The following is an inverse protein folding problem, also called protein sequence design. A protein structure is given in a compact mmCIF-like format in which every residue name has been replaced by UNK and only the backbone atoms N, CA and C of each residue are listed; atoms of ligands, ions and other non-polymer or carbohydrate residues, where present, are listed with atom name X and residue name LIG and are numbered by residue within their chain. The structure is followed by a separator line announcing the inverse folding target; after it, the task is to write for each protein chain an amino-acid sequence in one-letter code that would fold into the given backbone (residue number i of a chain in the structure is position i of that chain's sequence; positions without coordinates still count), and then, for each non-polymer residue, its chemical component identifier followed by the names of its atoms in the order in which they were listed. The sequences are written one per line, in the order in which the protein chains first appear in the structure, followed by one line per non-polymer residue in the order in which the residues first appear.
data_IF_186461765372
#
_entry.id   IF_186461765372
#
_cell.length_a   1.000
_cell.length_b   1.000
_cell.length_c   1.000
_cell.angle_alpha   90.00
_cell.angle_beta   90.00
_cell.angle_gamma   90.00
#
_symmetry.space_group_name_H-M   'P 1'
#
loop_
_entity.id
_entity.type
_entity.pdbx_description
1 polymer ?
#
# COMPACT_ATOMS: atom_id res chain seq x y z
N UNK A 1 69.78 -64.06 -12.35
CA UNK A 1 68.27 -63.73 -12.02
C UNK A 1 68.63 -62.25 -11.48
N UNK A 2 67.51 -61.45 -12.18
CA UNK A 2 67.82 -60.02 -11.93
C UNK A 2 67.45 -59.82 -10.62
N UNK A 3 68.07 -59.01 -9.58
CA UNK A 3 67.55 -58.60 -8.11
C UNK A 3 66.62 -57.33 -8.81
N UNK A 4 65.65 -57.15 -7.33
CA UNK A 4 64.75 -56.37 -7.04
C UNK A 4 65.09 -55.06 -7.40
N UNK A 5 65.97 -54.76 -6.75
CA UNK A 5 66.25 -53.45 -7.11
C UNK A 5 66.45 -52.64 -8.45
N UNK A 6 67.08 -53.98 -9.60
CA UNK A 6 67.31 -53.90 -10.89
C UNK A 6 65.52 -53.76 -11.42
N UNK A 7 64.75 -54.78 -11.24
CA UNK A 7 63.64 -54.83 -11.92
C UNK A 7 62.46 -53.27 -11.36
N UNK A 8 63.23 -52.91 -10.34
CA UNK A 8 62.24 -51.48 -9.70
C UNK A 8 63.02 -50.82 -10.79
N UNK A 9 64.12 -50.19 -10.46
CA UNK A 9 64.83 -49.48 -11.64
C UNK A 9 64.25 -49.53 -12.93
N UNK A 10 64.42 -50.55 -13.77
CA UNK A 10 63.93 -50.93 -15.13
C UNK A 10 62.52 -50.31 -14.91
N UNK A 11 61.39 -50.39 -14.35
CA UNK A 11 60.28 -50.17 -14.11
C UNK A 11 59.91 -48.39 -13.82
N UNK A 12 60.64 -47.78 -12.89
CA UNK A 12 61.27 -46.69 -12.71
C UNK A 12 61.20 -45.85 -14.35
N UNK A 13 62.65 -46.26 -14.98
CA UNK A 13 63.05 -45.75 -16.32
C UNK A 13 61.87 -46.22 -17.37
N UNK A 14 61.07 -47.56 -17.57
CA UNK A 14 60.53 -47.27 -18.52
C UNK A 14 58.73 -46.16 -18.17
N UNK A 15 58.56 -46.26 -17.11
CA UNK A 15 57.62 -45.04 -16.37
C UNK A 15 58.03 -43.94 -16.52
N UNK A 16 59.58 -43.26 -16.63
CA UNK A 16 59.72 -41.95 -17.25
C UNK A 16 59.55 -42.05 -18.89
N UNK A 17 60.40 -42.87 -19.43
CA UNK A 17 60.05 -42.45 -21.05
C UNK A 17 58.44 -42.10 -20.68
N UNK A 18 57.43 -42.68 -20.59
CA UNK A 18 56.41 -42.22 -20.25
C UNK A 18 55.15 -43.45 -21.04
N UNK A 19 56.20 -44.96 -21.24
CA UNK A 19 55.61 -45.99 -22.02
C UNK A 19 55.17 -46.41 -20.47
N UNK A 20 54.10 -47.57 -21.27
CA UNK A 20 53.28 -48.76 -20.35
C UNK A 20 54.15 -49.39 -19.49
N UNK A 21 54.37 -49.24 -18.47
CA UNK A 21 55.12 -50.22 -17.53
C UNK A 21 54.36 -52.04 -17.51
N UNK A 22 55.08 -52.30 -18.20
CA UNK A 22 54.60 -54.01 -18.87
C UNK A 22 56.02 -55.03 -18.19
N UNK A 23 55.72 -56.11 -17.77
CA UNK A 23 56.53 -57.28 -18.03
C UNK A 23 57.74 -57.28 -19.09
N UNK A 24 57.26 -56.89 -20.26
CA UNK A 24 57.78 -56.83 -21.60
C UNK A 24 58.55 -55.51 -21.86
N UNK A 25 58.21 -54.56 -21.85
CA UNK A 25 59.02 -53.87 -21.40
C UNK A 25 59.88 -53.14 -20.42
N UNK A 26 59.42 -53.80 -19.52
CA UNK A 26 60.63 -53.42 -17.66
C UNK A 26 61.88 -54.78 -18.55
N UNK A 27 61.24 -56.06 -19.65
CA UNK A 27 62.34 -57.19 -19.61
C UNK A 27 63.01 -56.67 -21.18
N UNK A 28 62.35 -55.92 -21.73
CA UNK A 28 63.59 -55.09 -22.66
C UNK A 28 64.70 -54.45 -22.29
N UNK A 29 63.59 -52.88 -21.17
CA UNK A 29 64.95 -52.38 -20.66
C UNK A 29 65.60 -52.99 -19.79
N UNK A 30 65.83 -54.54 -19.11
CA UNK A 30 66.47 -55.16 -18.14
C UNK A 30 67.74 -55.55 -19.00
N UNK A 31 66.87 -56.29 -20.48
CA UNK A 31 68.06 -56.76 -21.53
C UNK A 31 69.06 -55.74 -21.88
N UNK A 32 68.67 -54.22 -22.19
CA UNK A 32 69.23 -53.06 -23.10
C UNK A 32 70.59 -53.13 -21.73
N UNK A 33 70.63 -53.00 -20.61
CA UNK A 33 71.40 -52.58 -19.51
C UNK A 33 72.66 -53.70 -19.16
N UNK A 34 71.80 -54.97 -18.86
CA UNK A 34 72.24 -56.25 -18.27
C UNK A 34 71.71 -57.28 -18.79
N UNK A 35 72.13 -58.76 -18.06
CA UNK A 35 71.39 -59.79 -18.64
C UNK A 35 70.15 -60.16 -18.43
N UNK A 36 69.47 -60.20 -19.17
CA UNK A 36 68.15 -59.92 -19.13
C UNK A 36 67.12 -60.94 -18.40
N UNK A 37 66.00 -61.21 -17.42
CA UNK A 37 65.64 -62.04 -16.90
C UNK A 37 64.32 -62.76 -17.55
N UNK A 38 64.18 -64.12 -17.06
CA UNK A 38 63.13 -64.57 -17.25
C UNK A 38 61.38 -63.58 -16.85
N UNK A 39 60.28 -63.94 -17.52
CA UNK A 39 58.96 -63.53 -16.99
C UNK A 39 58.64 -64.05 -15.52
N UNK A 40 59.42 -65.32 -15.09
CA UNK A 40 59.06 -65.63 -14.17
C UNK A 40 59.82 -65.00 -13.05
N UNK A 41 61.03 -64.55 -12.90
CA UNK A 41 62.09 -63.83 -12.26
C UNK A 41 61.97 -62.72 -11.76
N UNK A 42 61.06 -61.90 -13.16
CA UNK A 42 60.92 -60.09 -13.26
C UNK A 42 59.45 -60.16 -12.67
N UNK A 43 58.68 -60.82 -12.99
CA UNK A 43 57.10 -61.10 -12.59
C UNK A 43 56.94 -60.52 -11.28
N UNK A 44 57.35 -60.96 -9.91
CA UNK A 44 57.36 -61.24 -8.39
C UNK A 44 57.65 -59.57 -8.25
N UNK A 45 58.90 -59.46 -8.80
CA UNK A 45 59.61 -58.13 -8.36
C UNK A 45 58.99 -56.82 -8.75
N UNK A 46 59.11 -57.24 -10.39
CA UNK A 46 57.64 -56.03 -10.59
C UNK A 46 56.23 -55.99 -10.43
N UNK A 47 55.82 -56.66 -9.51
CA UNK A 47 54.09 -56.97 -8.90
C UNK A 47 54.62 -56.22 -7.73
N UNK A 48 55.48 -56.35 -6.93
CA UNK A 48 56.03 -55.75 -5.94
C UNK A 48 56.01 -54.20 -5.97
N UNK A 49 56.48 -53.37 -7.23
CA UNK A 49 56.92 -52.51 -7.67
C UNK A 49 55.64 -51.40 -7.69
N UNK A 50 54.54 -52.41 -8.59
CA UNK A 50 53.64 -51.89 -9.57
C UNK A 50 52.34 -51.21 -7.73
N UNK A 51 52.64 -52.57 -6.52
CA UNK A 51 51.77 -52.28 -5.82
C UNK A 51 52.20 -51.18 -4.96
N UNK A 52 54.29 -51.14 -4.52
CA UNK A 52 54.13 -49.75 -4.03
C UNK A 52 54.12 -48.66 -4.42
N UNK A 53 54.16 -48.25 -5.59
CA UNK A 53 53.90 -47.13 -6.21
C UNK A 53 52.37 -46.70 -6.94
N UNK A 54 51.69 -47.70 -6.56
CA UNK A 54 50.03 -47.37 -6.73
C UNK A 54 49.76 -47.43 -8.48
N UNK A 55 50.84 -48.24 -9.16
CA UNK A 55 50.77 -47.69 -10.94
C UNK A 55 49.29 -47.95 -11.22
N UNK A 56 48.62 -47.34 -11.55
CA UNK A 56 47.36 -47.56 -12.72
C UNK A 56 47.57 -47.18 -14.14
N UNK A 57 48.07 -47.71 -14.76
CA UNK A 57 48.11 -48.08 -16.72
C UNK A 57 47.20 -47.13 -16.73
N UNK A 58 47.35 -45.88 -17.89
CA UNK A 58 46.44 -45.43 -18.61
C UNK A 58 45.77 -46.41 -19.75
N UNK A 59 44.77 -46.05 -19.49
CA UNK A 59 44.03 -46.59 -20.66
C UNK A 59 44.04 -45.61 -22.28
N UNK A 60 44.71 -46.98 -23.50
CA UNK A 60 44.46 -45.98 -24.54
C UNK A 60 43.18 -45.71 -24.84
N UNK A 61 43.03 -44.39 -24.98
CA UNK A 61 42.00 -43.63 -25.60
C UNK A 61 42.04 -44.41 -27.30
N UNK A 62 41.45 -44.97 -27.65
CA UNK A 62 41.26 -45.67 -29.01
C UNK A 62 40.42 -44.90 -29.61
N UNK A 63 39.71 -44.35 -30.64
CA UNK A 63 38.89 -43.52 -31.14
C UNK A 63 37.72 -44.36 -31.50
N UNK A 64 36.15 -43.96 -31.15
CA UNK A 64 35.17 -45.01 -31.29
C UNK A 64 35.42 -45.33 -32.81
N UNK A 65 34.54 -46.53 -33.32
CA UNK A 65 34.42 -47.43 -34.37
C UNK A 65 33.21 -46.26 -34.99
N UNK A 66 33.87 -45.67 -36.32
CA UNK A 66 32.52 -45.31 -37.36
C UNK A 66 31.39 -45.26 -37.05
N UNK A 67 31.06 -46.88 -36.64
CA UNK A 67 29.46 -47.09 -36.75
C UNK A 67 28.94 -47.09 -35.58
N UNK A 68 29.59 -46.73 -34.28
CA UNK A 68 29.00 -46.13 -32.90
C UNK A 68 29.36 -44.68 -32.75
N UNK A 69 29.88 -43.64 -34.37
CA UNK A 69 29.97 -42.56 -33.65
C UNK A 69 28.54 -42.13 -34.53
N UNK A 70 28.16 -42.52 -35.85
CA UNK A 70 27.22 -42.58 -36.63
C UNK A 70 25.69 -43.46 -35.27
N UNK A 71 25.93 -43.63 -34.53
CA UNK A 71 24.53 -44.23 -33.74
C UNK A 71 24.30 -43.20 -32.41
N UNK A 72 25.58 -42.85 -32.02
CA UNK A 72 25.84 -41.67 -30.98
C UNK A 72 25.09 -40.39 -31.94
N UNK A 73 25.77 -40.09 -32.85
CA UNK A 73 24.84 -38.87 -33.62
C UNK A 73 23.23 -39.04 -33.57
N UNK A 74 22.90 -39.77 -33.61
CA UNK A 74 21.56 -40.80 -34.20
C UNK A 74 20.85 -39.94 -32.58
N UNK A 75 21.20 -40.65 -31.74
CA UNK A 75 20.79 -41.12 -30.71
C UNK A 75 20.56 -39.21 -30.20
N UNK A 76 21.87 -38.30 -29.94
CA UNK A 76 21.89 -36.78 -29.54
C UNK A 76 21.08 -36.39 -30.17
N UNK A 77 20.62 -36.66 -31.86
CA UNK A 77 19.96 -35.53 -32.44
C UNK A 77 18.31 -36.04 -31.90
N UNK A 78 18.05 -37.10 -31.52
CA UNK A 78 16.78 -37.36 -31.33
C UNK A 78 16.65 -36.85 -29.94
N UNK A 79 17.59 -37.06 -29.05
CA UNK A 79 17.26 -36.27 -27.95
C UNK A 79 17.13 -34.52 -28.19
N UNK A 80 17.77 -34.19 -28.56
CA UNK A 80 17.66 -32.69 -28.78
C UNK A 80 16.55 -32.44 -29.35
N UNK A 81 15.79 -33.29 -30.52
CA UNK A 81 14.80 -32.92 -30.93
C UNK A 81 13.63 -33.08 -30.01
N UNK A 82 13.73 -34.11 -29.63
CA UNK A 82 12.26 -34.21 -28.33
C UNK A 82 12.31 -32.90 -27.17
N UNK A 83 14.12 -32.75 -26.89
CA UNK A 83 13.88 -32.01 -25.87
C UNK A 83 13.51 -30.80 -26.33
N UNK A 84 13.81 -30.19 -27.44
CA UNK A 84 13.20 -29.06 -28.03
C UNK A 84 11.52 -28.73 -28.36
N UNK A 85 11.06 -30.06 -28.73
CA UNK A 85 9.45 -30.29 -28.77
C UNK A 85 8.89 -29.69 -27.50
N UNK A 86 9.71 -30.92 -26.14
CA UNK A 86 9.18 -29.95 -24.51
C UNK A 86 9.50 -29.47 -24.56
N UNK A 87 10.06 -28.36 -24.79
CA UNK A 87 10.66 -26.80 -24.16
C UNK A 87 9.82 -25.80 -25.45
N UNK A 88 9.11 -26.12 -26.36
CA UNK A 88 8.23 -25.16 -27.10
C UNK A 88 7.06 -25.95 -26.61
N UNK A 89 6.33 -26.96 -26.10
CA UNK A 89 5.21 -26.66 -25.12
C UNK A 89 5.61 -26.17 -23.86
N UNK A 90 6.06 -26.48 -23.26
CA UNK A 90 6.42 -25.16 -21.88
C UNK A 90 6.33 -24.17 -21.72
N UNK A 91 6.87 -23.12 -23.20
CA UNK A 91 6.89 -22.33 -23.26
C UNK A 91 5.41 -22.02 -24.01
N UNK A 92 5.12 -22.56 -24.28
CA UNK A 92 3.67 -22.22 -25.26
C UNK A 92 2.49 -22.18 -23.60
N UNK A 93 2.38 -22.88 -22.99
CA UNK A 93 2.06 -22.88 -21.95
C UNK A 93 2.32 -21.55 -20.70
N UNK A 94 3.86 -21.72 -20.55
CA UNK A 94 3.89 -20.38 -20.34
C UNK A 94 3.26 -19.36 -20.41
N UNK A 95 2.99 -18.60 -21.98
CA UNK A 95 2.82 -17.75 -22.42
C UNK A 95 1.37 -17.75 -22.73
N UNK A 96 0.91 -19.01 -22.17
CA UNK A 96 -0.94 -19.06 -22.01
C UNK A 96 -1.59 -18.58 -20.50
N UNK A 97 -1.05 -19.06 -19.73
CA UNK A 97 -0.73 -18.54 -18.52
C UNK A 97 -0.48 -16.83 -18.47
N UNK A 98 0.73 -16.66 -18.50
CA UNK A 98 0.42 -15.16 -18.49
C UNK A 98 -0.46 -14.90 -19.60
N UNK A 99 -0.82 -14.71 -20.44
CA UNK A 99 -1.68 -13.81 -21.17
C UNK A 99 -3.13 -14.03 -20.72
N UNK A 100 -3.46 -15.54 -19.61
CA UNK A 100 -4.92 -15.48 -19.21
C UNK A 100 -4.64 -14.46 -17.40
N UNK A 101 -3.92 -14.61 -17.51
CA UNK A 101 -3.54 -13.50 -15.60
C UNK A 101 -3.49 -12.36 -15.98
N UNK A 102 -3.27 -11.81 -17.68
CA UNK A 102 -2.77 -10.02 -17.91
C UNK A 102 -4.61 -10.33 -17.97
N UNK A 103 -5.12 -10.41 -18.77
CA UNK A 103 -6.84 -10.56 -18.81
C UNK A 103 -7.32 -10.55 -18.13
N UNK A 104 -7.31 -11.73 -17.07
CA UNK A 104 -7.98 -11.40 -15.53
C UNK A 104 -7.82 -10.29 -14.99
N UNK A 105 -6.55 -9.75 -14.92
CA UNK A 105 -5.97 -8.61 -14.28
C UNK A 105 -6.92 -7.38 -14.79
N UNK A 106 -6.57 -7.30 -16.16
CA UNK A 106 -7.90 -6.37 -16.86
C UNK A 106 -8.79 -6.10 -16.53
N UNK A 107 -9.75 -7.29 -16.53
CA UNK A 107 -10.78 -7.17 -16.34
C UNK A 107 -11.47 -6.88 -14.59
N UNK A 108 -10.05 -7.18 -13.55
CA UNK A 108 -10.35 -7.02 -12.91
C UNK A 108 -10.31 -5.30 -12.30
N UNK A 109 -9.19 -4.94 -13.07
CA UNK A 109 -9.13 -3.24 -12.99
C UNK A 109 -10.24 -2.15 -13.63
N UNK A 110 -10.79 -3.14 -14.72
CA UNK A 110 -11.97 -2.44 -15.21
C UNK A 110 -12.92 -2.31 -14.51
N UNK A 111 -13.27 -3.31 -13.61
CA UNK A 111 -14.67 -3.82 -12.50
C UNK A 111 -14.62 -2.59 -11.26
N UNK A 112 -13.26 -2.20 -11.14
CA UNK A 112 -12.74 -1.64 -9.93
C UNK A 112 -12.60 -0.19 -10.43
N UNK A 113 -12.49 -0.02 -11.51
CA UNK A 113 -12.12 1.73 -12.19
C UNK A 113 -13.64 1.49 -12.08
N UNK A 114 -15.05 0.79 -12.37
CA UNK A 114 -16.41 1.26 -12.76
C UNK A 114 -17.18 1.29 -11.23
N UNK A 115 -16.56 0.59 -10.24
CA UNK A 115 -16.84 0.98 -8.87
C UNK A 115 -16.38 2.23 -8.53
N UNK A 116 -15.04 2.74 -8.54
CA UNK A 116 -14.50 3.59 -7.99
C UNK A 116 -15.42 4.53 -8.61
N UNK A 117 -15.99 4.85 -9.85
CA UNK A 117 -16.81 6.02 -10.58
C UNK A 117 -18.16 6.02 -10.02
N UNK A 118 -18.78 5.17 -9.87
CA UNK A 118 -19.88 4.96 -8.87
C UNK A 118 -19.81 5.30 -7.57
N UNK A 119 -18.73 5.11 -7.05
CA UNK A 119 -18.44 5.66 -5.50
C UNK A 119 -18.27 7.03 -5.39
N UNK A 120 -17.69 7.74 -6.44
CA UNK A 120 -17.44 8.91 -6.65
C UNK A 120 -18.05 9.86 -7.15
N UNK A 121 -19.40 9.47 -8.21
CA UNK A 121 -20.46 9.59 -8.04
C UNK A 121 -21.47 9.93 -6.98
N UNK A 122 -21.78 8.68 -6.12
CA UNK A 122 -22.63 8.73 -5.20
C UNK A 122 -22.35 9.54 -3.77
N UNK A 123 -20.75 10.13 -3.74
CA UNK A 123 -19.90 10.58 -2.74
C UNK A 123 -20.36 11.98 -3.44
N UNK A 124 -20.24 12.38 -4.61
CA UNK A 124 -20.45 14.16 -4.95
C UNK A 124 -22.27 13.97 -4.51
N UNK A 125 -22.90 13.22 -4.69
CA UNK A 125 -24.33 13.54 -4.51
C UNK A 125 -24.72 13.88 -2.93
N UNK A 126 -23.92 12.70 -2.20
CA UNK A 126 -23.99 12.82 -0.86
C UNK A 126 -23.77 14.19 -0.21
N UNK A 127 -22.48 14.58 -0.80
CA UNK A 127 -22.12 16.05 -0.33
C UNK A 127 -23.16 17.11 -1.05
N UNK A 128 -23.55 17.28 -1.98
CA UNK A 128 -24.41 18.26 -2.12
C UNK A 128 -25.49 18.29 -1.76
N UNK A 129 -26.44 17.23 -1.40
CA UNK A 129 -27.88 17.01 -0.13
C UNK A 129 -27.11 17.41 1.42
N UNK A 130 -25.83 16.95 1.21
CA UNK A 130 -25.54 17.80 2.90
C UNK A 130 -25.66 19.33 2.73
N UNK A 131 -24.95 19.76 2.13
CA UNK A 131 -24.71 20.94 1.83
C UNK A 131 -26.30 21.96 1.77
N UNK A 132 -26.95 21.22 1.09
CA UNK A 132 -28.66 21.39 1.09
C UNK A 132 -29.23 21.37 2.20
N UNK A 133 -28.86 20.38 3.08
CA UNK A 133 -29.48 19.74 4.48
C UNK A 133 -28.87 21.33 5.33
N UNK A 134 -27.44 21.91 4.99
CA UNK A 134 -26.61 22.59 5.47
C UNK A 134 -27.65 23.92 5.99
N UNK A 135 -27.89 24.31 4.15
CA UNK A 135 -28.62 25.34 4.15
C UNK A 135 -29.98 25.79 4.33
N UNK A 136 -30.50 24.59 4.84
CA UNK A 136 -31.79 24.54 5.19
C UNK A 136 -31.85 24.76 6.51
N UNK A 137 -30.84 24.18 7.50
CA UNK A 137 -30.90 24.28 8.89
C UNK A 137 -30.38 25.45 8.93
N UNK A 138 -29.79 25.95 8.65
CA UNK A 138 -29.16 27.58 8.65
C UNK A 138 -30.54 28.72 8.39
N UNK A 139 -31.18 28.42 7.69
CA UNK A 139 -32.21 28.90 7.45
C UNK A 139 -33.07 28.57 8.61
N UNK A 140 -33.76 27.44 8.57
CA UNK A 140 -34.50 27.55 9.84
C UNK A 140 -33.99 27.68 11.21
N UNK A 141 -32.78 28.10 11.39
CA UNK A 141 -32.14 28.61 12.72
C UNK A 141 -32.11 30.05 12.69
N UNK A 142 -32.60 31.01 11.37
CA UNK A 142 -32.69 32.72 11.41
C UNK A 142 -33.80 32.77 11.63
N UNK A 143 -34.87 31.50 10.99
CA UNK A 143 -36.63 31.79 11.33
C UNK A 143 -36.99 31.87 12.92
N UNK A 144 -36.06 30.47 13.45
CA UNK A 144 -36.27 30.29 15.25
C UNK A 144 -35.66 31.56 15.74
N UNK A 145 -34.65 32.52 15.36
CA UNK A 145 -33.77 33.00 16.22
C UNK A 145 -35.02 34.61 15.82
N UNK A 146 -35.42 34.49 14.74
CA UNK A 146 -36.35 35.88 14.18
C UNK A 146 -37.72 35.73 15.12
N UNK A 147 -38.01 34.91 15.26
CA UNK A 147 -39.56 34.25 15.73
C UNK A 147 -39.58 34.52 17.62
N UNK A 148 -38.09 33.92 17.81
CA UNK A 148 -37.74 33.90 19.18
C UNK A 148 -37.48 35.74 19.80
N UNK A 149 -36.63 35.99 19.36
CA UNK A 149 -36.57 37.83 19.25
C UNK A 149 -37.93 38.12 19.32
N UNK A 150 -38.70 38.05 18.16
CA UNK A 150 -39.89 38.70 18.35
C UNK A 150 -41.22 38.61 19.59
N UNK A 151 -40.89 37.70 19.93
CA UNK A 151 -41.99 36.79 21.08
C UNK A 151 -41.06 37.40 22.90
N UNK A 152 -39.66 37.32 21.96
CA UNK A 152 -39.06 38.55 23.53
C UNK A 152 -39.40 40.09 23.85
N UNK A 153 -39.58 40.18 22.44
CA UNK A 153 -39.83 41.65 22.58
C UNK A 153 -41.28 42.21 22.94
N UNK A 154 -42.16 41.04 22.08
CA UNK A 154 -43.38 41.25 22.73
C UNK A 154 -43.74 41.11 24.22
N UNK A 155 -43.07 40.22 24.84
CA UNK A 155 -43.08 40.02 26.28
C UNK A 155 -42.61 41.67 26.40
N UNK A 156 -41.36 42.21 26.43
CA UNK A 156 -40.66 43.18 27.06
C UNK A 156 -41.90 44.55 26.80
N UNK A 157 -42.19 44.67 25.83
CA UNK A 157 -43.42 45.47 25.50
C UNK A 157 -44.70 45.95 26.43
N UNK A 158 -44.79 44.25 26.76
CA UNK A 158 -46.07 44.31 28.01
C UNK A 158 -45.45 44.41 28.99
N UNK A 159 -44.83 43.86 29.56
CA UNK A 159 -43.83 44.39 30.69
C UNK A 159 -43.72 45.79 30.74
N UNK A 160 -43.65 46.48 30.02
CA UNK A 160 -43.20 47.78 30.03
C UNK A 160 -44.48 48.78 30.07
N UNK A 161 -45.03 48.03 29.36
CA UNK A 161 -47.07 48.83 29.39
C UNK A 161 -47.90 48.21 30.80
N UNK A 162 -47.35 47.57 31.59
CA UNK A 162 -47.49 47.35 33.11
C UNK A 162 -47.30 48.76 33.68
N UNK A 163 -45.75 49.08 33.62
CA UNK A 163 -44.93 49.83 34.48
C UNK A 163 -45.57 50.80 34.61
N UNK A 164 -45.88 51.83 33.22
CA UNK A 164 -46.51 52.86 32.83
C UNK A 164 -47.87 52.93 33.35
N UNK A 165 -47.85 53.88 33.67
CA UNK A 165 -49.27 54.55 34.49
C UNK A 165 -49.73 55.60 33.19
N UNK A 166 -50.78 55.68 33.36
CA UNK A 166 -51.35 56.45 32.40
C UNK A 166 -51.08 57.80 33.21
N UNK A 167 -50.74 57.93 34.06
CA UNK A 167 -50.65 59.52 34.79
C UNK A 167 -49.09 59.57 35.43
N UNK A 168 -48.34 58.95 35.10
CA UNK A 168 -46.86 59.04 34.99
C UNK A 168 -45.95 58.68 33.98
N UNK A 169 -45.24 59.57 33.69
CA UNK A 169 -44.26 59.61 32.47
C UNK A 169 -42.81 59.16 32.80
N UNK A 170 -42.24 58.51 32.43
CA UNK A 170 -41.05 57.85 32.47
C UNK A 170 -40.09 58.12 31.41
N UNK A 171 -39.09 58.18 32.20
CA UNK A 171 -38.21 57.99 30.98
C UNK A 171 -37.31 56.39 30.16
N UNK A 172 -36.97 56.28 29.48
CA UNK A 172 -36.46 54.70 28.97
C UNK A 172 -35.67 54.38 30.13
N UNK A 173 -34.68 55.28 30.87
CA UNK A 173 -33.64 55.25 31.56
C UNK A 173 -34.46 53.95 33.23
N UNK A 174 -35.52 54.75 33.38
CA UNK A 174 -36.74 54.67 34.59
C UNK A 174 -36.98 53.64 34.25
N UNK A 175 -37.34 53.08 32.96
CA UNK A 175 -38.25 51.87 32.66
C UNK A 175 -37.28 51.06 32.50
N UNK A 176 -35.99 51.05 32.14
CA UNK A 176 -35.64 49.91 32.26
C UNK A 176 -34.62 49.23 33.97
N UNK A 177 -34.65 50.25 34.59
CA UNK A 177 -34.34 50.16 36.15
C UNK A 177 -35.68 49.41 36.23
N UNK A 178 -36.88 49.54 35.91
CA UNK A 178 -38.08 49.14 36.92
C UNK A 178 -38.42 47.70 36.21
N UNK A 179 -37.46 47.49 34.77
CA UNK A 179 -38.14 46.11 34.35
C UNK A 179 -37.65 45.00 35.15
N UNK A 180 -38.02 43.74 35.00
CA UNK A 180 -37.67 42.44 35.74
C UNK A 180 -36.58 42.17 35.46
N UNK A 181 -35.48 41.73 36.34
CA UNK A 181 -33.55 41.45 35.88
C UNK A 181 -33.74 40.43 35.05
N UNK A 182 -35.36 39.30 35.33
CA UNK A 182 -35.24 38.17 34.22
C UNK A 182 -34.78 38.22 32.66
N UNK A 183 -35.53 39.48 32.25
CA UNK A 183 -35.69 40.40 31.23
C UNK A 183 -34.55 40.83 30.53
N UNK A 184 -34.11 41.27 31.62
CA UNK A 184 -32.34 41.54 31.35
C UNK A 184 -31.24 40.59 31.30
N UNK A 185 -31.53 39.70 32.10
CA UNK A 185 -30.71 38.09 31.91
C UNK A 185 -31.21 37.77 30.27
N UNK A 186 -32.13 37.51 29.93
CA UNK A 186 -33.12 37.06 29.12
C UNK A 186 -32.20 37.28 27.43
N UNK A 187 -32.50 38.97 28.05
CA UNK A 187 -32.08 39.69 26.50
C UNK A 187 -30.48 39.60 26.47
N UNK A 188 -29.30 38.94 27.16
CA UNK A 188 -27.74 38.80 27.17
C UNK A 188 -28.65 37.04 26.27
N UNK A 189 -28.77 36.58 26.56
CA UNK A 189 -29.09 35.23 25.96
C UNK A 189 -29.53 34.87 24.62
N UNK A 190 -30.52 35.81 24.23
CA UNK A 190 -30.80 36.14 22.89
C UNK A 190 -30.53 36.94 21.72
N UNK A 191 -29.45 37.72 22.48
CA UNK A 191 -28.48 38.42 21.69
C UNK A 191 -27.84 39.35 22.47
N UNK A 192 -27.97 40.48 22.68
CA UNK A 192 -27.57 41.77 23.40
C UNK A 192 -28.17 42.20 24.36
N UNK A 193 -27.02 42.98 25.61
CA UNK A 193 -27.85 43.17 26.71
C UNK A 193 -29.13 44.10 26.75
N UNK A 194 -30.25 44.79 27.34
CA UNK A 194 -31.15 45.79 27.03
C UNK A 194 -30.60 47.05 27.66
N UNK A 195 -30.72 47.53 26.47
CA UNK A 195 -30.11 49.03 27.08
C UNK A 195 -30.89 50.10 26.59
N UNK A 196 -31.11 51.35 27.43
CA UNK A 196 -32.34 52.52 27.26
C UNK A 196 -32.59 52.61 25.55
N UNK A 197 -31.54 52.67 24.94
CA UNK A 197 -31.39 53.14 23.72
C UNK A 197 -32.14 52.03 22.78
N UNK A 198 -32.03 50.79 22.80
CA UNK A 198 -32.64 49.76 22.18
C UNK A 198 -34.09 49.52 22.54
N UNK A 199 -34.23 49.65 23.88
CA UNK A 199 -35.68 49.89 23.99
C UNK A 199 -36.44 51.15 23.57
N UNK A 200 -35.64 52.19 23.45
CA UNK A 200 -36.50 53.31 23.12
C UNK A 200 -36.71 53.22 21.52
N UNK A 201 -35.53 52.44 20.50
CA UNK A 201 -35.81 52.46 19.13
C UNK A 201 -37.29 51.21 19.29
N UNK A 202 -37.02 50.20 19.89
CA UNK A 202 -38.39 49.57 19.76
C UNK A 202 -39.84 49.38 20.45
N UNK A 203 -39.69 50.93 21.24
CA UNK A 203 -40.71 51.21 21.97
C UNK A 203 -41.44 52.36 20.39
N UNK A 204 -40.23 53.31 19.80
CA UNK A 204 -40.97 54.30 18.66
C UNK A 204 -41.40 53.48 18.03
N UNK A 205 -41.09 52.24 17.44
CA UNK A 205 -41.59 51.53 16.29
C UNK A 205 -43.40 50.76 16.85
N UNK A 206 -43.48 50.89 18.41
CA UNK A 206 -45.02 50.42 18.92
C UNK A 206 -45.90 51.27 18.28
N UNK A 207 -44.74 52.69 18.78
CA UNK A 207 -45.69 54.52 18.63
C UNK A 207 -46.47 54.49 17.45
N UNK A 208 -44.96 53.88 16.52
CA UNK A 208 -45.45 54.72 15.27
C UNK A 208 -47.15 53.53 14.73
N UNK A 209 -47.51 52.23 15.24
CA UNK A 209 -48.21 51.21 15.21
C UNK A 209 -48.72 51.66 15.79
N UNK A 210 -49.47 52.79 17.16
CA UNK A 210 -50.21 53.09 17.66
C UNK A 210 -51.21 51.78 18.97
N UNK A 211 -49.90 51.40 19.32
CA UNK A 211 -49.54 50.22 20.06
C UNK A 211 -49.06 50.50 21.31
N UNK A 212 -49.59 50.33 22.80
CA UNK A 212 -49.15 50.31 23.91
C UNK A 212 -48.68 51.36 24.61
N UNK A 213 -48.02 52.81 23.50
CA UNK A 213 -47.57 53.65 24.58
C UNK A 213 -47.84 55.11 23.61
N UNK A 214 -47.66 56.24 23.97
CA UNK A 214 -47.24 57.59 23.69
C UNK A 214 -46.17 58.33 23.88
N UNK A 215 -45.44 58.81 22.96
CA UNK A 215 -44.44 59.79 23.53
C UNK A 215 -44.52 61.22 23.19
N UNK A 216 -44.19 61.89 24.56
CA UNK A 216 -44.01 63.02 24.76
C UNK A 216 -43.26 64.04 23.55
N UNK A 217 -42.89 64.61 22.72
CA UNK A 217 -42.20 64.71 21.42
C UNK A 217 -41.17 65.98 21.95
N UNK A 218 -41.71 66.76 23.08
CA UNK A 218 -40.55 67.54 23.79
C UNK A 218 -39.75 66.86 24.84
N UNK A 219 -40.55 65.98 25.33
CA UNK A 219 -39.77 65.60 26.89
C UNK A 219 -39.43 63.78 26.82
N UNK A 220 -39.56 63.45 25.06
CA UNK A 220 -39.30 61.82 25.17
C UNK A 220 -39.72 61.21 26.52
N UNK A 221 -40.37 61.45 27.37
CA UNK A 221 -40.84 60.58 28.74
C UNK A 221 -42.55 59.56 27.89
N UNK A 222 -42.34 58.84 28.42
CA UNK A 222 -43.24 57.59 27.57
C UNK A 222 -44.19 57.32 28.26
N UNK A 223 -45.40 57.67 28.02
CA UNK A 223 -46.82 57.15 28.64
C UNK A 223 -47.80 56.20 28.46
N UNK A 224 -48.17 55.42 29.10
CA UNK A 224 -49.39 53.96 28.54
C UNK A 224 -50.24 54.91 27.60
N UNK A 225 -50.78 54.78 26.93
CA UNK A 225 -51.61 54.46 25.57
C UNK A 225 -53.19 54.37 26.46
N UNK A 226 -53.61 55.66 27.21
CA UNK A 226 -55.37 55.39 27.24
C UNK A 226 -56.11 54.80 26.40
N UNK A 227 -56.62 53.51 26.80
CA UNK A 227 -57.63 52.59 25.94
C UNK A 227 -59.29 52.88 26.57
#
# INVERSE_FOLDING_TARGET
MPTKDQVWGAADRVLATGERVSQRSVIASLRQWERGGSTREVGPHLFAWITARNYKPRLEVAELPERLQGELVRVVKAVWDEAMIEAAARLADETALVRAEREANHALRDEAWLEARTFEAENAALRARKAEMEDEVAQLRKEMRRMRAAEFWDRVMREVAEILAPAEALTAQEIVRRLPPTLAQEAIAIDKPLTPGRLNRKMAIRIEHRRYFEEDPKTKLYRRLAT
#
